data_IF_846231157165
#
_entry.id   IF_846231157165
#
_cell.length_a   1.000
_cell.length_b   1.000
_cell.length_c   1.000
_cell.angle_alpha   90.00
_cell.angle_beta   90.00
_cell.angle_gamma   90.00
#
_symmetry.space_group_name_H-M   'P 1'
#
loop_
_entity.id
_entity.type
_entity.pdbx_description
1 polymer ?
#
# COMPACT_ATOMS: atom_id res chain seq x y z
N UNK A 1 34.16 -3.16 37.28
CA UNK A 1 32.95 -2.19 37.09
C UNK A 1 32.16 -2.48 35.71
N UNK A 2 31.50 -3.73 35.66
CA UNK A 2 30.71 -3.90 34.45
C UNK A 2 29.56 -2.98 34.78
N UNK A 3 28.72 -3.21 33.20
CA UNK A 3 27.19 -2.51 33.24
C UNK A 3 27.07 -1.47 32.54
N UNK A 4 26.64 -2.00 30.82
CA UNK A 4 25.88 -0.55 30.21
C UNK A 4 25.92 -1.07 28.76
N UNK A 5 25.22 -2.99 28.53
CA UNK A 5 25.30 -2.95 27.67
C UNK A 5 23.85 -3.81 27.13
N UNK A 6 22.53 -3.29 27.73
CA UNK A 6 21.32 -4.09 27.27
C UNK A 6 20.00 -3.30 26.87
N UNK A 7 20.05 -2.79 25.33
CA UNK A 7 18.99 -2.69 24.88
C UNK A 7 19.11 -2.74 23.07
N UNK A 8 18.97 -3.93 22.92
CA UNK A 8 19.12 -4.26 21.63
C UNK A 8 18.36 -6.51 21.07
N UNK A 9 17.39 -6.42 22.18
CA UNK A 9 16.99 -8.14 21.91
C UNK A 9 15.24 -8.39 21.45
N UNK A 10 14.99 -6.84 21.11
CA UNK A 10 13.78 -6.82 21.36
C UNK A 10 12.45 -7.20 19.68
N UNK A 11 13.84 -6.38 18.52
CA UNK A 11 13.33 -6.88 17.04
C UNK A 11 13.37 -8.06 16.37
N UNK A 12 14.28 -9.57 17.00
CA UNK A 12 14.62 -10.30 16.24
C UNK A 12 13.72 -11.68 16.13
N UNK A 13 12.91 -11.40 17.29
CA UNK A 13 11.97 -12.81 17.38
C UNK A 13 10.60 -12.53 17.15
N UNK A 14 10.57 -11.29 17.20
CA UNK A 14 8.88 -11.06 16.24
C UNK A 14 9.07 -11.40 15.14
N UNK A 15 10.15 -10.84 13.61
CA UNK A 15 10.33 -11.34 12.61
C UNK A 15 10.41 -12.54 12.23
N UNK A 16 11.26 -13.44 13.33
CA UNK A 16 10.81 -14.47 12.90
C UNK A 16 9.66 -15.58 13.35
N UNK A 17 8.66 -14.92 13.64
CA UNK A 17 7.08 -15.55 14.08
C UNK A 17 6.58 -14.86 12.91
N UNK A 18 6.59 -13.83 12.54
CA UNK A 18 6.07 -13.26 11.29
C UNK A 18 5.85 -14.06 9.97
N UNK A 19 7.37 -14.40 9.91
CA UNK A 19 7.79 -14.85 8.73
C UNK A 19 7.45 -16.19 8.61
N UNK A 20 6.93 -17.37 9.37
CA UNK A 20 6.85 -18.30 10.14
C UNK A 20 5.16 -18.63 9.66
N UNK A 21 4.70 -17.34 10.34
CA UNK A 21 2.91 -17.77 9.59
C UNK A 21 2.80 -17.57 8.49
N UNK A 22 3.20 -16.37 7.90
CA UNK A 22 2.90 -16.10 6.41
C UNK A 22 3.56 -17.00 5.64
N UNK A 23 4.79 -17.34 6.18
CA UNK A 23 5.13 -18.58 4.71
C UNK A 23 3.99 -19.27 4.22
N UNK A 24 3.23 -19.91 4.96
CA UNK A 24 1.81 -21.32 4.34
C UNK A 24 0.81 -20.65 4.04
N UNK A 25 0.18 -18.81 4.35
CA UNK A 25 -0.49 -18.34 3.68
C UNK A 25 -0.51 -18.03 2.32
N UNK A 26 1.12 -17.23 2.15
CA UNK A 26 1.21 -16.12 1.26
C UNK A 26 1.76 -17.11 0.26
N UNK A 27 2.53 -18.32 0.06
CA UNK A 27 3.14 -18.98 -0.71
C UNK A 27 2.61 -20.09 -0.93
N UNK A 28 0.93 -20.09 -1.58
CA UNK A 28 0.40 -21.36 -2.01
C UNK A 28 1.10 -21.85 -3.16
N UNK A 29 1.33 -23.26 -3.70
CA UNK A 29 1.19 -23.43 -4.83
C UNK A 29 0.24 -23.02 -6.06
N UNK A 30 0.92 -23.19 -7.39
CA UNK A 30 0.02 -22.25 -8.06
C UNK A 30 -1.10 -23.34 -8.53
N UNK A 31 -2.77 -23.17 -8.27
CA UNK A 31 -3.57 -23.42 -8.70
C UNK A 31 -3.53 -24.46 -9.94
N UNK A 32 -3.79 -25.86 -9.66
CA UNK A 32 -3.70 -27.23 -10.35
C UNK A 32 -5.30 -27.04 -11.57
N UNK A 33 -5.95 -26.45 -11.49
CA UNK A 33 -7.06 -26.26 -12.04
C UNK A 33 -6.52 -24.98 -12.88
N UNK A 34 -6.59 -25.28 -14.47
CA UNK A 34 -6.19 -24.59 -15.97
C UNK A 34 -7.62 -23.09 -16.02
N UNK A 35 -8.08 -22.08 -15.44
CA UNK A 35 -9.31 -21.13 -15.51
C UNK A 35 -9.53 -20.97 -17.02
N UNK A 36 -10.46 -21.89 -17.75
CA UNK A 36 -10.51 -21.31 -19.59
C UNK A 36 -11.48 -20.02 -19.72
N UNK A 37 -10.72 -18.70 -19.17
CA UNK A 37 -11.56 -17.67 -19.28
C UNK A 37 -11.90 -17.55 -21.06
N UNK A 38 -12.99 -17.69 -21.29
CA UNK A 38 -13.55 -16.85 -22.69
C UNK A 38 -12.73 -15.62 -23.06
N UNK A 39 -12.15 -15.54 -23.89
CA UNK A 39 -12.19 -13.82 -24.30
C UNK A 39 -12.61 -13.12 -24.71
N UNK A 40 -12.67 -11.91 -23.50
CA UNK A 40 -13.68 -10.98 -23.55
C UNK A 40 -14.91 -10.93 -24.84
N UNK A 41 -15.61 -11.04 -24.80
CA UNK A 41 -16.50 -10.50 -26.25
C UNK A 41 -16.42 -9.42 -26.97
N UNK A 42 -16.67 -8.43 -26.08
CA UNK A 42 -17.01 -6.81 -26.22
C UNK A 42 -15.14 -6.26 -25.05
N UNK A 43 -14.67 -5.57 -25.49
CA UNK A 43 -14.01 -4.76 -25.23
C UNK A 43 -14.39 -3.60 -24.33
N UNK A 44 -14.71 -3.71 -22.70
CA UNK A 44 -15.05 -2.34 -22.15
C UNK A 44 -14.10 -1.12 -22.88
N UNK A 45 -15.12 0.23 -22.75
CA UNK A 45 -14.66 1.51 -23.63
C UNK A 45 -14.32 1.74 -22.09
N UNK A 46 -12.84 1.60 -21.90
CA UNK A 46 -12.36 2.59 -20.87
C UNK A 46 -11.26 3.11 -21.35
N UNK A 47 -11.53 4.63 -20.42
CA UNK A 47 -10.21 5.62 -21.22
C UNK A 47 -8.94 5.37 -20.75
N UNK A 48 -8.29 5.28 -22.10
CA UNK A 48 -6.70 4.84 -22.03
C UNK A 48 -5.78 6.15 -22.15
N UNK A 49 -6.34 7.22 -21.51
CA UNK A 49 -5.82 8.47 -21.98
C UNK A 49 -4.95 8.69 -20.68
N UNK A 50 -3.61 9.60 -20.57
CA UNK A 50 -3.30 9.50 -18.67
C UNK A 50 -3.80 10.37 -18.36
N UNK A 51 -3.64 10.22 -17.09
CA UNK A 51 -4.46 10.64 -16.11
C UNK A 51 -4.46 12.17 -16.26
N UNK A 52 -5.79 13.32 -15.73
CA UNK A 52 -5.97 14.31 -15.78
C UNK A 52 -5.71 14.97 -15.18
N UNK A 53 -5.77 16.32 -14.90
CA UNK A 53 -5.27 17.22 -13.56
C UNK A 53 -6.86 17.27 -12.94
N UNK A 54 -7.80 17.24 -13.53
CA UNK A 54 -9.45 17.43 -13.30
C UNK A 54 -9.81 16.22 -12.52
N UNK A 55 -8.65 14.79 -13.09
CA UNK A 55 -9.53 13.55 -12.60
C UNK A 55 -8.60 13.32 -11.35
N UNK A 56 -7.61 14.14 -11.19
CA UNK A 56 -6.43 13.93 -9.61
C UNK A 56 -7.33 15.04 -8.44
N UNK A 57 -7.67 16.19 -9.09
CA UNK A 57 -8.49 17.03 -8.55
C UNK A 57 -9.50 16.24 -7.49
N UNK A 58 -10.17 15.92 -8.67
CA UNK A 58 -11.54 14.89 -8.16
C UNK A 58 -11.38 13.48 -7.31
N UNK A 59 -9.95 13.05 -7.48
CA UNK A 59 -9.57 12.08 -6.39
C UNK A 59 -9.30 12.75 -5.24
N UNK A 60 -8.52 13.66 -5.46
CA UNK A 60 -8.11 14.08 -3.93
C UNK A 60 -9.28 14.85 -2.89
N UNK A 61 -10.16 15.14 -3.51
CA UNK A 61 -11.12 15.46 -3.15
C UNK A 61 -11.66 14.20 -2.38
N UNK A 62 -11.58 13.29 -2.94
CA UNK A 62 -12.62 12.02 -2.66
C UNK A 62 -11.91 11.44 -1.34
N UNK A 63 -10.60 11.54 -1.41
CA UNK A 63 -9.86 10.68 -0.08
C UNK A 63 -10.66 11.21 1.20
N UNK A 64 -10.56 10.20 2.12
CA UNK A 64 -11.42 10.23 3.41
C UNK A 64 -10.01 10.99 4.48
N UNK A 65 -10.06 11.87 4.95
CA UNK A 65 -9.63 12.39 6.12
C UNK A 65 -8.85 11.84 7.23
N UNK A 66 -10.15 10.68 8.10
CA UNK A 66 -10.71 9.89 8.98
C UNK A 66 -9.49 9.11 9.44
N UNK A 67 -8.39 8.99 8.00
CA UNK A 67 -7.69 7.69 8.41
C UNK A 67 -5.97 8.07 8.60
N UNK A 68 -5.27 7.19 9.28
CA UNK A 68 -3.76 7.49 9.58
C UNK A 68 -3.19 8.28 8.13
N UNK A 69 -2.46 8.51 8.16
CA UNK A 69 -1.24 8.82 7.23
C UNK A 69 -0.67 7.67 6.97
N UNK A 70 -0.32 7.44 5.43
CA UNK A 70 0.65 6.26 4.88
C UNK A 70 1.97 6.19 5.96
N UNK A 71 2.79 5.46 5.41
CA UNK A 71 4.41 5.48 6.20
C UNK A 71 4.89 6.48 5.04
N UNK A 72 5.14 6.90 4.39
CA UNK A 72 4.86 8.88 3.85
C UNK A 72 4.32 9.35 4.99
N UNK A 73 4.32 9.70 6.22
CA UNK A 73 3.51 10.24 6.67
C UNK A 73 2.88 11.69 6.47
N UNK A 74 2.46 11.56 5.58
CA UNK A 74 1.34 12.50 4.54
C UNK A 74 -0.04 12.22 4.68
N UNK A 75 -0.64 13.08 5.46
CA UNK A 75 -1.90 12.82 5.82
C UNK A 75 -2.87 13.69 4.65
N UNK A 76 -3.79 13.22 4.20
CA UNK A 76 -5.07 13.16 3.34
C UNK A 76 -5.64 14.58 2.90
N UNK A 77 -5.45 15.22 4.37
CA UNK A 77 -6.22 16.47 4.72
C UNK A 77 -4.85 17.54 4.32
N UNK A 78 -3.22 17.26 4.53
CA UNK A 78 -2.45 17.80 3.79
C UNK A 78 -2.80 18.04 2.53
N UNK A 79 -2.99 17.03 1.43
CA UNK A 79 -3.31 17.12 -0.12
C UNK A 79 -4.80 18.15 -0.21
N UNK A 80 -5.60 18.03 0.81
CA UNK A 80 -6.53 18.79 0.25
C UNK A 80 -6.40 20.27 1.00
N UNK A 81 -5.71 20.92 1.96
CA UNK A 81 -5.30 22.23 2.31
C UNK A 81 -5.05 22.92 0.91
N UNK A 82 -3.95 22.28 0.09
CA UNK A 82 -3.60 22.97 -1.25
C UNK A 82 -3.53 22.35 -2.26
N UNK A 83 -4.71 22.43 -2.95
CA UNK A 83 -4.68 21.20 -4.45
C UNK A 83 -4.65 21.86 -5.21
N UNK A 84 -3.77 22.85 -5.25
CA UNK A 84 -2.92 23.32 -6.66
C UNK A 84 -1.87 22.76 -6.32
N UNK A 85 -1.02 23.31 -5.44
CA UNK A 85 0.45 22.49 -4.92
C UNK A 85 0.33 20.75 -5.27
N UNK A 86 -0.62 20.68 -4.62
CA UNK A 86 -0.73 19.08 -4.83
C UNK A 86 -1.11 18.30 -6.22
N UNK A 87 -1.96 19.14 -6.96
CA UNK A 87 -1.86 18.21 -8.19
C UNK A 87 -0.77 18.93 -8.93
N UNK A 88 0.69 19.78 -9.31
CA UNK A 88 1.02 20.29 -9.64
C UNK A 88 2.26 19.46 -9.50
N UNK A 89 2.58 18.71 -8.29
CA UNK A 89 3.32 17.76 -7.87
C UNK A 89 3.14 17.10 -8.27
N UNK A 90 1.31 15.95 -7.95
CA UNK A 90 1.50 14.80 -8.66
C UNK A 90 1.35 14.27 -9.83
N UNK A 91 0.16 15.29 -10.44
CA UNK A 91 0.61 15.17 -12.19
C UNK A 91 1.25 14.43 -13.34
N UNK A 92 2.78 15.15 -12.94
CA UNK A 92 3.92 14.82 -13.94
C UNK A 92 4.25 13.38 -13.30
N UNK A 93 4.38 13.05 -12.01
CA UNK A 93 4.50 12.20 -11.65
C UNK A 93 3.57 10.69 -12.06
N UNK A 94 2.19 10.99 -12.03
CA UNK A 94 1.42 9.95 -12.53
C UNK A 94 1.91 9.66 -13.55
N UNK A 95 1.47 10.99 -14.80
CA UNK A 95 1.70 11.04 -15.89
C UNK A 95 3.13 10.10 -16.25
N UNK A 96 4.01 10.42 -15.57
CA UNK A 96 5.57 9.63 -16.34
C UNK A 96 5.34 7.99 -15.67
N UNK A 97 3.94 7.75 -14.32
CA UNK A 97 4.25 6.24 -13.67
C UNK A 97 3.05 5.77 -15.53
N UNK A 98 2.25 6.77 -15.88
CA UNK A 98 1.43 6.04 -16.80
C UNK A 98 1.85 5.37 -18.37
N UNK A 99 2.88 6.57 -18.53
CA UNK A 99 3.71 6.64 -19.67
C UNK A 99 4.71 5.49 -19.99
N UNK A 100 5.79 5.27 -18.76
CA UNK A 100 6.56 4.19 -18.29
C UNK A 100 6.42 3.00 -18.55
N UNK A 101 5.11 2.89 -17.62
CA UNK A 101 4.59 1.27 -16.46
C UNK A 101 5.29 1.34 -15.50
N UNK A 102 6.27 2.06 -15.30
CA UNK A 102 7.30 1.71 -13.99
C UNK A 102 6.61 2.46 -13.08
N UNK A 103 6.37 1.35 -11.69
CA UNK A 103 5.86 1.77 -10.75
C UNK A 103 7.21 1.84 -9.69
N UNK A 104 6.84 2.89 -8.65
CA UNK A 104 8.43 2.79 -7.83
C UNK A 104 8.44 1.96 -6.89
N UNK A 105 10.00 1.41 -6.64
CA UNK A 105 10.83 0.66 -5.87
C UNK A 105 9.73 0.86 -4.48
N UNK A 106 9.67 1.90 -3.72
CA UNK A 106 9.00 2.39 -2.15
C UNK A 106 7.56 1.66 -2.38
N UNK A 107 6.82 1.90 -3.66
CA UNK A 107 5.37 1.72 -3.91
C UNK A 107 5.16 -0.21 -3.85
N UNK A 108 6.34 -0.73 -3.99
CA UNK A 108 6.04 -2.19 -4.09
C UNK A 108 6.48 -3.04 -2.95
N UNK A 109 6.73 -2.36 -1.68
CA UNK A 109 6.77 -2.75 -0.57
C UNK A 109 5.32 -2.01 0.47
N UNK A 110 4.94 -2.93 1.00
CA UNK A 110 3.97 -2.98 1.72
C UNK A 110 4.48 -3.04 3.17
N UNK A 111 4.13 -2.41 4.08
CA UNK A 111 4.09 -2.49 5.79
C UNK A 111 2.82 -3.30 6.17
N UNK A 112 3.24 -4.90 6.74
CA UNK A 112 1.94 -5.63 7.14
C UNK A 112 1.76 -6.00 8.81
N UNK A 113 1.16 -4.71 9.10
CA UNK A 113 0.62 -5.11 11.11
C UNK A 113 -0.45 -5.70 10.97
N UNK A 114 0.18 -6.42 12.42
CA UNK A 114 -1.25 -7.23 13.03
C UNK A 114 -1.95 -6.52 13.56
N UNK A 115 -3.32 -6.44 13.82
CA UNK A 115 -4.10 -6.06 14.45
C UNK A 115 -4.85 -7.20 15.31
N UNK A 116 -4.71 -7.55 16.47
CA UNK A 116 -5.41 -8.49 17.23
C UNK A 116 -6.69 -8.11 17.49
N UNK A 117 -7.80 -9.60 17.46
CA UNK A 117 -8.23 -9.39 16.86
C UNK A 117 -9.34 -8.82 18.70
N UNK A 118 -10.29 -8.07 18.81
CA UNK A 118 -11.19 -8.35 20.24
C UNK A 118 -11.52 -9.37 20.91
N UNK A 119 -10.61 -10.23 21.82
CA UNK A 119 -10.76 -11.31 22.68
C UNK A 119 -9.41 -11.90 22.76
N UNK A 120 -8.63 -11.59 21.91
CA UNK A 120 -6.96 -12.53 21.84
C UNK A 120 -6.16 -11.76 22.80
N UNK A 121 -6.57 -11.16 23.68
CA UNK A 121 -5.99 -10.43 25.00
C UNK A 121 -6.11 -11.33 26.17
N UNK A 122 -6.05 -12.62 26.25
CA UNK A 122 -6.72 -13.21 27.69
C UNK A 122 -5.31 -13.70 28.16
N UNK A 123 -4.72 -13.51 29.10
CA UNK A 123 -3.52 -13.80 29.61
C UNK A 123 -2.83 -12.36 30.67
N UNK A 124 -3.21 -12.40 31.70
CA UNK A 124 -2.59 -11.88 32.42
C UNK A 124 -3.03 -12.54 33.87
#
# INVERSE_FOLDING_TARGET
>A
MAEEAEQAAGQNNTDYTKLQHFKGILNQPPPTTTLNIAPAAEQLQVNSNPPTKVEIIKAIKSLNTAKEPGSDGIPAEALKADLTAAVEMLHPLLQKIWEQEQIPADWKLGYLVKLPKKGDFCGF
#
